data_IF_186543026339
#
_entry.id   IF_186543026339
#
_cell.length_a   1.000
_cell.length_b   1.000
_cell.length_c   1.000
_cell.angle_alpha   90.00
_cell.angle_beta   90.00
_cell.angle_gamma   90.00
#
_symmetry.space_group_name_H-M   'P 1'
#
loop_
_entity.id
_entity.type
_entity.pdbx_description
1 polymer ?
#
# COMPACT_ATOMS: atom_id res chain seq x y z
N UNK A 1 54.06 55.12 15.90
CA UNK A 1 52.78 55.52 15.37
C UNK A 1 52.74 54.55 13.83
N UNK A 2 52.15 53.41 13.59
CA UNK A 2 52.02 52.97 12.01
C UNK A 2 50.35 52.33 12.69
N UNK A 3 49.39 52.42 11.99
CA UNK A 3 48.26 51.75 11.66
C UNK A 3 48.11 50.56 10.80
N UNK A 4 48.07 49.61 11.46
CA UNK A 4 47.57 48.20 10.37
C UNK A 4 46.23 47.46 10.61
N UNK A 5 45.72 47.91 9.45
CA UNK A 5 44.03 47.32 9.50
C UNK A 5 44.18 45.98 9.09
N UNK A 6 42.90 45.75 9.81
CA UNK A 6 42.11 44.39 9.54
C UNK A 6 42.59 42.97 8.12
N UNK A 7 42.36 41.74 8.85
CA UNK A 7 41.56 41.17 7.61
C UNK A 7 41.74 39.96 7.98
N UNK A 8 40.64 38.97 9.05
CA UNK A 8 40.32 37.65 9.41
C UNK A 8 39.80 37.60 8.24
N UNK A 9 40.32 36.17 7.44
CA UNK A 9 39.29 35.73 6.50
C UNK A 9 38.89 34.58 7.31
N UNK A 10 37.82 34.56 7.45
CA UNK A 10 37.63 33.30 8.15
C UNK A 10 37.09 32.30 6.84
N UNK A 11 38.24 31.09 7.03
CA UNK A 11 37.59 29.89 5.77
C UNK A 11 36.80 28.89 6.84
N UNK A 12 35.66 29.21 5.97
CA UNK A 12 34.60 28.32 6.53
C UNK A 12 35.00 26.88 5.47
N UNK A 13 35.04 25.94 5.94
CA UNK A 13 35.58 24.67 5.95
C UNK A 13 34.25 24.07 5.56
N UNK A 14 33.76 23.32 4.76
CA UNK A 14 32.42 23.33 3.86
C UNK A 14 32.02 21.62 4.81
N UNK A 15 31.01 21.80 5.70
CA UNK A 15 30.15 20.38 5.44
C UNK A 15 29.98 20.16 4.39
N UNK A 16 29.94 19.08 3.92
CA UNK A 16 28.89 18.37 2.26
C UNK A 16 26.96 18.42 3.17
N UNK A 17 26.46 18.66 2.82
CA UNK A 17 25.75 18.66 2.69
C UNK A 17 24.85 17.65 2.08
N UNK A 18 24.43 16.53 2.84
CA UNK A 18 23.87 15.61 2.48
C UNK A 18 22.47 15.86 2.25
N UNK A 19 22.16 16.87 0.81
CA UNK A 19 21.10 17.16 0.24
C UNK A 19 20.43 15.57 0.11
N UNK A 20 19.63 15.21 1.28
CA UNK A 20 18.72 13.99 1.12
C UNK A 20 17.38 14.73 -0.09
N UNK A 21 17.55 14.37 -1.14
CA UNK A 21 16.05 14.77 -2.16
C UNK A 21 15.20 13.95 -1.69
N UNK A 22 14.42 14.50 -0.56
CA UNK A 22 12.88 13.97 -0.71
C UNK A 22 12.52 14.36 -1.97
N UNK A 23 12.31 13.64 -3.22
CA UNK A 23 11.66 13.55 -4.21
C UNK A 23 10.42 14.15 -3.94
N UNK A 24 9.80 14.89 -4.04
CA UNK A 24 8.31 14.92 -3.84
C UNK A 24 7.74 14.50 -5.32
N UNK A 25 7.73 13.47 -5.73
CA UNK A 25 7.08 13.33 -7.23
C UNK A 25 6.32 14.40 -7.67
N UNK A 26 6.40 15.16 -8.26
CA UNK A 26 4.94 15.81 -9.22
C UNK A 26 4.00 15.01 -9.38
N UNK A 27 2.65 15.42 -9.04
CA UNK A 27 1.48 14.79 -9.05
C UNK A 27 1.55 14.68 -10.70
N UNK A 28 1.46 13.15 -10.93
CA UNK A 28 0.71 12.67 -12.40
C UNK A 28 -0.37 13.57 -12.98
N UNK A 29 -0.03 13.59 -13.98
CA UNK A 29 -0.82 14.62 -14.73
C UNK A 29 -1.87 14.31 -15.88
N UNK A 30 -1.69 12.54 -16.04
CA UNK A 30 -2.48 12.00 -16.67
C UNK A 30 -2.62 9.93 -15.65
N UNK A 31 -3.78 9.34 -15.88
CA UNK A 31 -4.11 8.25 -15.19
C UNK A 31 -2.33 7.38 -15.74
N UNK A 32 -2.79 7.01 -14.59
CA UNK A 32 -1.55 6.10 -14.57
C UNK A 32 -1.94 4.48 -15.51
N UNK A 33 -0.73 3.82 -16.51
CA UNK A 33 -1.13 2.26 -16.56
C UNK A 33 -1.10 1.55 -15.41
N UNK A 34 -1.62 0.38 -15.41
CA UNK A 34 -1.72 -0.74 -14.19
C UNK A 34 -0.34 -1.04 -13.52
N UNK A 35 0.52 -1.66 -14.64
CA UNK A 35 1.89 -1.37 -13.96
C UNK A 35 2.67 -0.33 -13.10
N UNK A 36 2.15 0.58 -13.85
CA UNK A 36 2.31 2.32 -12.81
C UNK A 36 2.23 2.14 -11.55
N UNK A 37 1.02 1.64 -11.25
CA UNK A 37 0.21 1.49 -9.98
C UNK A 37 0.61 0.72 -8.84
N UNK A 38 0.56 -0.53 -9.61
CA UNK A 38 1.14 -1.77 -9.25
C UNK A 38 2.63 -1.27 -8.50
N UNK A 39 3.34 -0.66 -9.09
CA UNK A 39 4.62 -0.39 -8.81
C UNK A 39 4.20 0.81 -7.33
N UNK A 40 3.72 1.66 -7.91
CA UNK A 40 3.37 2.92 -6.62
C UNK A 40 2.75 2.15 -5.24
N UNK A 41 2.07 1.10 -5.69
CA UNK A 41 1.83 -0.03 -4.53
C UNK A 41 2.56 -0.56 -3.53
N UNK A 42 3.82 -1.10 -4.37
CA UNK A 42 4.88 -2.05 -4.15
C UNK A 42 5.87 -0.87 -3.45
N UNK A 43 6.31 0.41 -3.63
CA UNK A 43 7.08 1.12 -3.19
C UNK A 43 6.53 1.78 -2.08
N UNK A 44 5.20 1.89 -1.92
CA UNK A 44 4.59 2.86 -0.48
C UNK A 44 4.43 3.78 -1.01
N UNK A 45 3.74 4.55 -2.62
CA UNK A 45 3.14 4.85 -2.36
C UNK A 45 1.68 5.12 -2.74
N UNK A 46 1.25 4.72 -1.21
CA UNK A 46 -0.31 4.35 -0.92
C UNK A 46 -1.01 6.20 -1.81
N UNK A 47 -0.75 7.11 -2.06
CA UNK A 47 -1.69 8.60 -2.21
C UNK A 47 -1.65 8.23 -3.46
N UNK A 48 -0.47 8.04 -4.70
CA UNK A 48 -0.63 7.12 -5.62
C UNK A 48 -2.30 6.90 -5.91
N UNK A 49 -2.66 5.78 -5.18
CA UNK A 49 -3.49 4.43 -5.47
C UNK A 49 -4.55 5.09 -5.03
N UNK A 50 -4.50 5.95 -3.88
CA UNK A 50 -5.74 6.06 -3.03
C UNK A 50 -6.32 7.35 -4.10
N UNK A 51 -5.97 7.87 -4.28
CA UNK A 51 -6.04 9.30 -5.77
C UNK A 51 -7.22 8.41 -6.92
N UNK A 52 -5.95 7.35 -7.41
CA UNK A 52 -6.59 6.88 -8.85
C UNK A 52 -7.39 5.64 -8.88
N UNK A 53 -7.67 5.40 -7.66
CA UNK A 53 -7.92 3.91 -8.30
C UNK A 53 -10.23 4.32 -8.27
N UNK A 54 -10.30 5.12 -7.42
CA UNK A 54 -11.77 5.96 -7.51
C UNK A 54 -12.04 5.72 -8.67
N UNK A 55 -11.30 7.01 -9.30
CA UNK A 55 -11.09 7.09 -10.73
C UNK A 55 -11.10 6.44 -11.97
N UNK A 56 -10.55 5.51 -11.53
CA UNK A 56 -10.62 4.19 -12.52
C UNK A 56 -11.64 3.14 -12.20
N UNK A 57 -12.14 2.83 -10.93
CA UNK A 57 -13.67 2.04 -10.90
C UNK A 57 -14.69 3.09 -11.14
N UNK A 58 -14.67 3.87 -11.37
CA UNK A 58 -16.12 4.82 -11.42
C UNK A 58 -16.11 4.92 -13.12
N UNK A 59 -15.11 5.06 -13.78
CA UNK A 59 -14.67 5.17 -15.31
C UNK A 59 -14.92 3.97 -16.32
N UNK A 60 -16.13 4.40 -17.10
CA UNK A 60 -16.67 2.86 -18.08
C UNK A 60 -15.35 2.84 -19.02
N UNK A 61 -14.84 3.80 -19.38
CA UNK A 61 -13.41 3.35 -20.64
C UNK A 61 -12.36 3.73 -19.68
N UNK A 62 -12.16 2.78 -18.26
CA UNK A 62 -11.39 2.44 -17.92
C UNK A 62 -10.12 0.80 -18.49
N UNK A 63 -9.25 0.84 -18.51
CA UNK A 63 -8.49 -0.20 -18.74
C UNK A 63 -9.09 -1.25 -17.61
N UNK A 64 -9.61 -2.24 -17.76
CA UNK A 64 -10.48 -3.56 -17.36
C UNK A 64 -9.49 -4.10 -16.37
N UNK A 65 -7.79 -4.25 -16.31
CA UNK A 65 -6.94 -4.50 -16.04
C UNK A 65 -6.63 -3.81 -14.70
N UNK A 66 -6.63 -2.32 -14.80
CA UNK A 66 -6.09 -1.81 -13.81
C UNK A 66 -7.75 -1.29 -12.66
N UNK A 67 -8.91 -1.62 -13.71
CA UNK A 67 -10.35 -1.39 -12.39
C UNK A 67 -10.41 -3.01 -11.69
N UNK A 68 -10.17 -4.06 -11.96
CA UNK A 68 -9.89 -5.33 -11.55
C UNK A 68 -9.12 -4.91 -10.65
N UNK A 69 -7.85 -4.72 -10.80
CA UNK A 69 -6.76 -4.49 -9.87
C UNK A 69 -6.93 -3.27 -8.30
N UNK A 70 -7.67 -2.60 -8.95
CA UNK A 70 -7.83 -1.58 -8.15
C UNK A 70 -9.33 -2.30 -7.11
N UNK A 71 -9.80 -3.49 -7.52
CA UNK A 71 -10.75 -3.87 -6.14
C UNK A 71 -10.16 -4.25 -5.66
N UNK A 72 -8.73 -4.59 -5.51
CA UNK A 72 -7.96 -5.48 -4.33
C UNK A 72 -7.05 -4.33 -3.56
N UNK A 73 -6.54 -3.42 -4.72
CA UNK A 73 -5.05 -2.77 -4.25
C UNK A 73 -5.79 -1.24 -3.41
N UNK A 74 -6.93 -0.32 -3.86
CA UNK A 74 -7.52 0.25 -3.17
C UNK A 74 -7.74 0.14 -1.48
N UNK A 75 -8.52 -0.76 -0.60
CA UNK A 75 -8.70 -1.45 0.15
C UNK A 75 -7.31 -1.99 0.82
N UNK A 76 -6.22 -2.72 0.37
CA UNK A 76 -4.83 -2.58 0.84
C UNK A 76 -4.05 -1.43 0.97
N UNK A 77 -4.29 -0.23 0.11
CA UNK A 77 -3.85 0.82 -0.12
C UNK A 77 -4.23 1.94 1.05
N UNK A 78 -5.47 1.72 1.36
CA UNK A 78 -6.02 2.81 2.39
C UNK A 78 -5.66 1.94 3.66
N UNK A 79 -5.50 0.59 3.73
CA UNK A 79 -5.40 -0.16 5.30
C UNK A 79 -3.44 0.46 5.57
N UNK A 80 -2.80 0.72 4.68
CA UNK A 80 -1.29 0.83 4.60
C UNK A 80 -0.85 2.00 4.63
N UNK A 81 -1.81 3.09 4.52
CA UNK A 81 -1.84 4.28 4.75
C UNK A 81 -2.63 4.74 5.68
N UNK A 82 -2.98 3.89 7.21
CA UNK A 82 -3.59 4.32 7.93
C UNK A 82 -4.87 4.19 8.08
N UNK A 83 -5.73 4.36 6.80
CA UNK A 83 -7.13 4.48 6.80
C UNK A 83 -8.01 3.53 6.62
N UNK A 84 -7.92 2.57 7.52
CA UNK A 84 -8.79 1.58 7.97
C UNK A 84 -10.05 1.31 8.10
N UNK A 85 -10.74 2.56 8.13
CA UNK A 85 -12.19 3.56 8.58
C UNK A 85 -12.91 2.79 7.04
N UNK A 86 -12.19 3.53 6.19
CA UNK A 86 -12.62 3.75 4.78
C UNK A 86 -12.15 2.13 3.93
N UNK A 87 -10.92 1.89 4.37
CA UNK A 87 -10.60 0.06 3.64
C UNK A 87 -11.53 -0.75 4.27
N UNK A 88 -12.35 -0.80 5.13
CA UNK A 88 -13.47 -1.26 5.97
C UNK A 88 -14.75 -0.92 5.60
N UNK A 89 -15.16 0.03 5.01
CA UNK A 89 -16.29 0.67 4.62
C UNK A 89 -16.05 -0.15 2.81
N UNK A 90 -14.86 -0.27 1.97
CA UNK A 90 -15.31 -0.48 0.67
C UNK A 90 -15.13 -1.62 1.00
N UNK A 91 -14.52 -2.50 1.80
CA UNK A 91 -14.19 -4.32 1.76
C UNK A 91 -15.92 -4.48 2.08
N UNK A 92 -16.67 -3.76 3.10
CA UNK A 92 -18.36 -3.85 3.59
C UNK A 92 -18.79 -3.64 1.64
N UNK A 93 -18.62 -2.51 1.19
CA UNK A 93 -19.77 -2.51 -0.23
C UNK A 93 -19.76 -3.47 -1.31
N UNK A 94 -18.54 -4.07 -1.28
CA UNK A 94 -18.24 -5.01 -1.90
C UNK A 94 -18.50 -6.42 -1.58
N UNK A 95 -18.61 -6.81 -0.37
CA UNK A 95 -19.27 -7.95 0.05
C UNK A 95 -20.54 -8.03 0.55
N UNK A 96 -21.17 -6.94 1.08
CA UNK A 96 -22.63 -7.02 1.58
C UNK A 96 -23.50 -6.02 0.53
N UNK A 97 -24.70 -6.05 0.58
CA UNK A 97 -25.80 -5.32 -0.49
C UNK A 97 -25.97 -3.58 0.70
N UNK A 98 -25.99 -2.97 0.18
CA UNK A 98 -25.62 -1.69 0.02
C UNK A 98 -27.27 -0.86 -0.36
N UNK A 99 -28.04 -0.66 0.95
CA UNK A 99 -28.18 -0.25 2.17
C UNK A 99 -28.47 -1.64 3.24
N UNK A 100 -28.87 -2.57 2.26
CA UNK A 100 -30.18 -3.70 3.62
C UNK A 100 -28.76 -4.20 4.70
N UNK A 101 -27.52 -4.17 4.51
CA UNK A 101 -26.25 -5.05 5.23
C UNK A 101 -26.68 -6.36 4.96
N UNK A 102 -27.01 -6.88 3.39
CA UNK A 102 -27.35 -8.22 3.41
C UNK A 102 -26.10 -8.58 2.74
N UNK A 103 -25.58 -9.82 3.09
CA UNK A 103 -24.58 -10.54 2.36
C UNK A 103 -24.70 -11.09 0.66
N UNK A 104 -23.76 -10.48 0.44
CA UNK A 104 -23.41 -10.06 -1.51
C UNK A 104 -22.76 -10.98 -1.96
N UNK A 105 -22.82 -11.76 -2.89
CA UNK A 105 -22.13 -12.78 -3.42
C UNK A 105 -21.73 -14.35 -2.88
N UNK A 106 -21.25 -15.28 -3.13
CA UNK A 106 -20.98 -16.12 -2.60
C UNK A 106 -20.26 -16.23 -1.74
N UNK A 107 -20.29 -17.17 -0.76
CA UNK A 107 -18.61 -17.27 0.67
C UNK A 107 -17.41 -17.50 -0.33
N UNK A 108 -17.34 -17.99 -1.32
CA UNK A 108 -15.98 -18.30 -1.86
C UNK A 108 -15.50 -16.89 -2.54
N UNK A 109 -16.24 -16.41 -3.39
CA UNK A 109 -15.90 -14.48 -4.07
C UNK A 109 -15.41 -14.11 -2.89
N UNK A 110 -16.17 -13.99 -1.49
CA UNK A 110 -15.59 -13.13 -0.66
C UNK A 110 -14.49 -13.75 0.20
N UNK A 111 -14.38 -14.74 0.33
CA UNK A 111 -13.03 -15.47 0.97
C UNK A 111 -12.10 -15.10 -0.12
N UNK A 112 -12.01 -15.26 -1.24
CA UNK A 112 -11.06 -14.83 -2.21
C UNK A 112 -10.87 -13.61 -2.21
N UNK A 113 -11.51 -12.55 -2.66
CA UNK A 113 -11.23 -10.92 -2.18
C UNK A 113 -11.13 -11.10 -0.99
N UNK A 114 -11.12 -11.30 0.09
CA UNK A 114 -10.38 -11.06 1.12
C UNK A 114 -8.93 -11.91 1.43
N UNK A 115 -8.79 -12.15 1.05
CA UNK A 115 -7.21 -13.07 0.71
C UNK A 115 -6.32 -12.09 -0.26
N UNK A 116 -7.16 -11.89 -1.22
CA UNK A 116 -6.52 -11.23 -2.44
C UNK A 116 -5.94 -9.50 -1.93
N UNK A 117 -6.84 -9.11 -1.52
CA UNK A 117 -6.90 -7.80 -0.65
C UNK A 117 -5.42 -7.85 0.44
N UNK A 118 -5.71 -9.02 1.23
CA UNK A 118 -4.47 -9.20 2.19
C UNK A 118 -3.33 -9.78 1.63
N UNK A 119 -3.20 -10.43 0.96
CA UNK A 119 -1.89 -10.70 0.05
C UNK A 119 -1.62 -9.28 -0.69
N UNK A 120 -1.97 -7.97 -1.15
CA UNK A 120 -1.60 -6.97 -1.51
C UNK A 120 -1.01 -6.09 -0.33
N UNK A 121 -1.65 -6.26 0.87
CA UNK A 121 -1.03 -5.67 2.43
C UNK A 121 0.34 -6.20 1.92
N UNK A 122 0.12 -7.59 1.98
CA UNK A 122 1.40 -8.38 2.48
C UNK A 122 2.85 -8.46 1.43
N UNK A 123 2.00 -8.07 0.15
CA UNK A 123 3.53 -7.55 -0.71
C UNK A 123 4.76 -6.82 -0.80
N UNK A 124 4.32 -5.39 -0.51
CA UNK A 124 5.12 -4.26 -0.18
C UNK A 124 5.72 -4.78 1.05
N UNK A 125 5.16 -5.31 2.35
CA UNK A 125 5.91 -5.48 3.40
C UNK A 125 7.30 -6.46 3.29
N UNK A 126 6.91 -7.70 2.35
CA UNK A 126 7.73 -8.41 2.22
C UNK A 126 8.75 -8.31 0.99
N UNK A 127 8.44 -7.27 0.37
CA UNK A 127 9.60 -6.56 -0.75
C UNK A 127 10.96 -5.63 0.18
N UNK A 128 10.10 -4.84 1.14
CA UNK A 128 10.91 -4.28 2.04
C UNK A 128 11.16 -4.90 3.23
N UNK A 129 11.26 -6.50 3.49
CA UNK A 129 11.81 -7.13 4.87
C UNK A 129 11.36 -6.75 6.13
N UNK A 130 9.89 -6.33 5.87
CA UNK A 130 8.88 -5.84 7.24
C UNK A 130 8.70 -7.14 8.08
N UNK A 131 9.78 -7.88 8.62
CA UNK A 131 9.22 -9.09 8.88
C UNK A 131 8.09 -9.25 10.27
N UNK A 132 8.38 -8.35 10.76
CA UNK A 132 7.79 -8.13 12.37
C UNK A 132 6.23 -7.51 11.89
N UNK A 133 5.94 -6.06 11.22
CA UNK A 133 4.84 -5.39 10.30
C UNK A 133 4.39 -6.59 9.65
N UNK A 134 5.02 -7.53 8.77
CA UNK A 134 4.24 -8.65 7.57
C UNK A 134 3.13 -9.37 8.99
N UNK A 135 4.15 -9.90 9.72
CA UNK A 135 3.27 -10.71 10.64
C UNK A 135 1.61 -10.12 11.32
N UNK A 136 2.20 -9.28 11.88
CA UNK A 136 0.99 -8.78 12.81
C UNK A 136 -0.12 -8.13 11.70
N UNK A 137 0.54 -7.09 10.80
CA UNK A 137 -0.55 -6.49 9.93
C UNK A 137 -1.29 -7.43 8.93
N UNK A 138 -0.75 -8.37 8.75
CA UNK A 138 -1.51 -9.93 7.94
C UNK A 138 -2.57 -10.15 9.00
N UNK A 139 -1.88 -10.57 10.12
CA UNK A 139 -3.01 -11.18 11.14
C UNK A 139 -4.11 -9.97 11.17
N UNK A 140 -3.88 -9.01 12.00
CA UNK A 140 -4.83 -7.95 11.54
C UNK A 140 -5.91 -7.40 10.23
N UNK A 141 -5.19 -7.44 9.59
CA UNK A 141 -5.99 -7.16 8.38
C UNK A 141 -7.06 -8.45 7.58
N UNK A 142 -6.12 -9.80 8.06
CA UNK A 142 -7.62 -10.98 8.12
C UNK A 142 -8.52 -11.01 8.77
N UNK A 143 -8.04 -10.25 10.67
CA UNK A 143 -9.45 -10.27 10.89
C UNK A 143 -10.17 -9.21 10.59
N UNK A 144 -10.09 -7.84 10.47
CA UNK A 144 -10.57 -7.03 10.10
C UNK A 144 -11.64 -7.04 8.71
N UNK A 145 -10.98 -7.63 8.13
CA UNK A 145 -10.97 -7.83 6.27
C UNK A 145 -12.26 -9.32 6.71
N UNK A 146 -12.05 -10.38 7.03
CA UNK A 146 -13.06 -11.07 7.42
C UNK A 146 -14.23 -10.86 7.78
N UNK A 147 -14.24 -9.90 9.09
CA UNK A 147 -15.57 -9.49 9.84
C UNK A 147 -16.08 -8.73 8.99
N UNK A 148 -15.74 -7.57 8.25
CA UNK A 148 -16.00 -7.05 7.09
C UNK A 148 -16.99 -7.41 6.12
N UNK A 149 -16.41 -8.36 5.57
CA UNK A 149 -16.94 -9.99 4.49
C UNK A 149 -17.68 -10.76 5.15
N UNK A 150 -18.06 -10.73 6.42
CA UNK A 150 -18.56 -11.96 7.12
C UNK A 150 -18.42 -13.47 6.94
N UNK A 151 -16.72 -13.59 6.89
CA UNK A 151 -16.23 -15.04 6.42
C UNK A 151 -15.43 -15.05 7.52
N UNK A 152 -15.05 -16.41 7.59
CA UNK A 152 -14.06 -17.35 8.69
C UNK A 152 -12.99 -16.48 8.71
N UNK A 153 -12.37 -15.90 9.12
CA UNK A 153 -10.85 -15.64 9.08
C UNK A 153 -9.50 -16.80 9.43
N UNK A 154 -10.27 -17.64 10.07
CA UNK A 154 -9.15 -18.72 9.90
C UNK A 154 -9.52 -19.73 8.41
N UNK A 155 -10.63 -19.61 7.69
CA UNK A 155 -11.12 -20.20 6.17
C UNK A 155 -9.97 -18.96 5.17
N UNK A 156 -10.00 -17.97 6.01
CA UNK A 156 -9.26 -17.20 5.14
C UNK A 156 -7.76 -16.90 5.08
N UNK A 157 -7.13 -17.22 6.40
CA UNK A 157 -5.76 -17.23 6.94
C UNK A 157 -5.32 -18.76 6.67
N UNK A 158 -5.65 -20.12 6.12
CA UNK A 158 -5.70 -21.03 6.02
C UNK A 158 -4.63 -21.05 3.94
N UNK A 159 -4.60 -19.66 3.37
CA UNK A 159 -3.60 -19.62 2.36
C UNK A 159 -2.88 -18.57 2.03
N UNK A 160 -2.79 -17.72 3.33
CA UNK A 160 -1.93 -16.61 3.52
C UNK A 160 -1.00 -16.57 3.11
N UNK A 161 0.23 -16.93 2.92
CA UNK A 161 1.85 -16.69 3.22
C UNK A 161 2.40 -15.60 3.47
N UNK A 162 3.01 -15.68 4.77
CA UNK A 162 3.38 -14.79 5.32
C UNK A 162 5.17 -14.52 5.45
N UNK A 163 5.08 -15.84 5.18
CA UNK A 163 6.98 -15.92 4.82
C UNK A 163 8.13 -15.13 4.47
N UNK A 164 8.95 -14.63 4.81
CA UNK A 164 9.96 -14.01 3.65
C UNK A 164 10.79 -15.25 3.38
N UNK A 165 11.36 -15.53 2.16
CA UNK A 165 12.09 -16.21 1.87
C UNK A 165 13.51 -15.42 2.36
N UNK A 166 14.53 -16.26 3.24
CA UNK A 166 15.40 -15.49 3.42
C UNK A 166 16.48 -16.21 2.29
N UNK A 167 16.81 -15.48 1.91
CA UNK A 167 18.33 -15.81 0.87
C UNK A 167 19.40 -16.47 1.85
N UNK A 168 19.59 -17.85 2.01
CA UNK A 168 20.63 -18.41 2.34
C UNK A 168 21.65 -17.73 1.70
N UNK A 169 22.68 -17.39 2.71
CA UNK A 169 23.74 -16.43 2.40
C UNK A 169 24.47 -17.65 1.73
N UNK A 170 24.73 -17.20 0.26
CA UNK A 170 25.94 -18.03 -0.97
C UNK A 170 27.13 -17.75 -0.33
N UNK A 171 27.50 -19.19 0.35
CA UNK A 171 28.46 -19.54 0.67
C UNK A 171 29.99 -19.86 -0.42
N UNK A 172 30.46 -18.60 -0.29
CA UNK A 172 31.42 -18.54 -0.79
C UNK A 172 32.71 -19.73 -0.94
#
# INVERSE_FOLDING_TARGET
>A
MRRTRRTQRLAALGLPAIFAALACAAPRSRPPRHDELVQDHLDGDYHAVTYWCPQSLDDPGADPALADWCMYGLPAAMYLSLDSEAAMDFMRSVCLDTPSGQVQGSQEFRVFYVRETVRWIALPLRAQRQESALFRGVQAAVLDFSAACRVDPLVVSAKIDTTIERQRPRQR
#
